data_IF_053932066674
#
_entry.id   IF_053932066674
#
_cell.length_a   1.000
_cell.length_b   1.000
_cell.length_c   1.000
_cell.angle_alpha   90.00
_cell.angle_beta   90.00
_cell.angle_gamma   90.00
#
_symmetry.space_group_name_H-M   'P 1'
#
loop_
_entity.id
_entity.type
_entity.pdbx_description
1 polymer ?
#
# COMPACT_ATOMS: atom_id res chain seq x y z
N UNK A 1 30.34 -23.29 -7.82
CA UNK A 1 30.58 -21.98 -8.42
C UNK A 1 29.46 -21.30 -8.34
N UNK A 2 27.95 -21.60 -8.95
CA UNK A 2 26.92 -20.98 -9.77
C UNK A 2 26.24 -21.26 -8.54
N UNK A 3 26.26 -22.06 -7.61
CA UNK A 3 24.64 -22.03 -6.49
C UNK A 3 24.90 -21.59 -5.48
N UNK A 4 26.74 -20.93 -4.93
CA UNK A 4 26.93 -20.17 -3.87
C UNK A 4 26.87 -18.92 -4.38
N UNK A 5 27.11 -18.37 -5.36
CA UNK A 5 27.01 -17.20 -5.75
C UNK A 5 24.83 -16.77 -5.74
N UNK A 6 24.55 -17.23 -6.25
CA UNK A 6 22.81 -17.79 -6.00
C UNK A 6 22.31 -17.31 -4.28
N UNK A 7 23.28 -17.93 -3.88
CA UNK A 7 22.62 -18.06 -2.40
C UNK A 7 23.26 -16.52 -1.52
N UNK A 8 24.73 -16.42 -1.90
CA UNK A 8 24.92 -15.03 -1.66
C UNK A 8 24.50 -13.69 -1.57
N UNK A 9 23.32 -14.01 -2.77
CA UNK A 9 22.82 -12.91 -3.42
C UNK A 9 21.54 -13.00 -3.37
N UNK A 10 20.84 -14.32 -2.66
CA UNK A 10 19.84 -13.94 -1.92
C UNK A 10 19.81 -13.81 -0.14
N UNK A 11 20.95 -13.83 0.31
CA UNK A 11 21.28 -13.75 1.95
C UNK A 11 21.65 -12.37 1.50
N UNK A 12 22.40 -11.85 1.19
CA UNK A 12 22.53 -9.95 0.99
C UNK A 12 20.97 -8.91 0.74
N UNK A 13 20.34 -9.53 -0.05
CA UNK A 13 19.04 -9.41 -0.58
C UNK A 13 18.05 -8.99 0.64
N UNK A 14 18.12 -10.15 1.37
CA UNK A 14 17.83 -10.50 2.89
C UNK A 14 18.09 -9.76 4.09
N UNK A 15 19.34 -9.69 4.06
CA UNK A 15 19.75 -8.69 4.87
C UNK A 15 19.90 -7.37 4.87
N UNK A 16 19.85 -6.50 3.46
CA UNK A 16 20.19 -5.39 3.23
C UNK A 16 18.32 -5.10 3.34
N UNK A 17 17.07 -5.84 3.01
CA UNK A 17 15.68 -5.49 3.03
C UNK A 17 15.57 -5.62 4.62
N UNK A 18 15.83 -6.14 5.58
CA UNK A 18 15.76 -6.54 6.79
C UNK A 18 16.19 -5.24 7.92
N UNK A 19 17.26 -4.83 7.53
CA UNK A 19 18.45 -4.47 8.30
C UNK A 19 17.24 -2.97 8.72
N UNK A 20 16.24 -2.47 7.94
CA UNK A 20 15.57 -0.79 8.57
C UNK A 20 14.84 -1.82 9.36
N UNK A 21 14.06 -2.35 9.02
CA UNK A 21 13.20 -3.07 10.09
C UNK A 21 14.03 -3.57 11.35
N UNK A 22 14.99 -4.06 11.34
CA UNK A 22 15.51 -4.34 12.83
C UNK A 22 16.25 -3.23 13.18
N UNK A 23 17.06 -1.96 12.61
CA UNK A 23 16.93 -0.31 13.09
C UNK A 23 15.91 -0.34 13.60
N UNK A 24 14.82 -0.17 13.03
CA UNK A 24 13.43 0.37 13.60
C UNK A 24 12.93 -0.51 14.83
N UNK A 25 12.99 -1.92 15.43
CA UNK A 25 12.84 -2.52 16.19
C UNK A 25 13.90 -1.94 17.48
N UNK A 26 15.47 -2.03 17.17
CA UNK A 26 16.01 -1.24 18.01
C UNK A 26 15.61 0.30 18.38
N UNK A 27 15.44 0.62 17.70
CA UNK A 27 14.59 2.39 18.15
C UNK A 27 13.44 2.45 18.84
N UNK A 28 12.92 1.39 18.56
CA UNK A 28 11.38 1.25 19.37
C UNK A 28 11.87 0.53 21.15
N UNK A 29 12.70 -0.01 21.20
CA UNK A 29 13.00 -0.73 22.09
C UNK A 29 14.27 -0.02 23.08
N UNK A 30 14.30 1.61 22.53
CA UNK A 30 15.29 2.13 22.91
C UNK A 30 14.53 3.28 24.40
N UNK A 31 15.47 3.73 24.89
CA UNK A 31 14.41 4.47 26.04
C UNK A 31 15.13 5.91 25.01
N UNK A 32 14.17 6.81 24.96
CA UNK A 32 13.92 8.18 24.63
C UNK A 32 15.33 8.97 24.55
N UNK A 33 15.92 9.22 25.65
CA UNK A 33 16.73 9.55 26.34
C UNK A 33 18.38 9.29 25.08
N UNK A 34 17.87 8.23 24.60
CA UNK A 34 18.65 7.41 23.96
C UNK A 34 18.79 7.07 22.25
N UNK A 35 17.37 8.10 21.97
CA UNK A 35 16.93 7.64 20.84
C UNK A 35 18.16 8.05 19.72
N UNK A 36 18.92 8.76 19.30
CA UNK A 36 20.04 9.60 18.42
C UNK A 36 21.61 8.45 18.97
N UNK A 37 21.73 7.73 19.81
CA UNK A 37 22.32 6.42 19.50
C UNK A 37 22.55 5.72 18.56
N UNK A 38 23.61 5.41 18.19
CA UNK A 38 24.12 4.86 17.01
C UNK A 38 24.28 3.56 16.96
N UNK A 39 24.22 2.81 18.23
CA UNK A 39 24.83 1.56 18.55
C UNK A 39 23.98 0.61 17.79
N UNK A 40 24.18 -0.81 17.35
CA UNK A 40 23.38 -1.02 16.78
C UNK A 40 22.63 -2.37 17.47
N UNK A 41 22.41 -2.15 18.91
CA UNK A 41 21.54 -3.10 20.20
C UNK A 41 21.00 -1.67 20.74
N UNK A 42 19.61 -2.28 21.48
CA UNK A 42 19.09 -1.63 22.13
C UNK A 42 20.06 -1.42 23.98
N UNK A 43 20.96 -0.31 23.88
CA UNK A 43 21.63 -0.32 25.46
C UNK A 43 20.61 -0.38 26.07
N UNK A 44 19.37 0.62 26.76
CA UNK A 44 18.67 0.62 27.69
C UNK A 44 17.08 0.34 27.25
N UNK A 45 17.77 -1.34 27.30
CA UNK A 45 15.85 -1.75 26.95
C UNK A 45 14.45 -1.17 27.56
N UNK A 46 13.61 -0.79 26.69
CA UNK A 46 12.71 -0.39 27.64
C UNK A 46 11.13 -0.55 26.47
N UNK A 47 9.74 -0.83 27.38
CA UNK A 47 8.93 -0.84 26.56
C UNK A 47 7.99 0.64 26.30
N UNK A 48 8.04 1.45 27.16
CA UNK A 48 7.56 2.79 27.34
C UNK A 48 7.30 3.41 26.06
N UNK A 49 7.82 3.15 25.05
CA UNK A 49 7.59 3.55 23.58
C UNK A 49 6.25 3.09 23.07
N UNK A 50 6.26 1.81 23.37
CA UNK A 50 5.08 1.16 22.97
C UNK A 50 3.53 1.43 23.75
N UNK A 51 4.20 1.20 25.19
CA UNK A 51 2.60 2.08 25.85
C UNK A 51 2.50 3.27 25.37
N UNK A 52 3.37 3.94 25.89
CA UNK A 52 3.17 5.82 25.38
C UNK A 52 2.08 5.77 23.71
N UNK A 53 2.52 4.89 22.49
CA UNK A 53 1.86 4.81 21.30
C UNK A 53 0.42 4.61 21.83
N UNK A 54 0.28 3.49 22.57
CA UNK A 54 -0.92 2.93 22.60
C UNK A 54 -1.62 3.81 23.61
N UNK A 55 -1.19 4.43 24.83
CA UNK A 55 -1.24 5.28 25.21
C UNK A 55 -2.41 6.93 24.49
N UNK A 56 -4.05 7.05 24.91
CA UNK A 56 -4.69 8.08 24.85
C UNK A 56 -4.56 9.03 25.62
N UNK A 57 -3.63 9.54 26.51
CA UNK A 57 -3.93 10.35 27.52
C UNK A 57 -2.72 11.29 27.12
N UNK A 58 -1.68 10.99 25.96
CA UNK A 58 -0.74 11.61 26.03
C UNK A 58 -1.14 12.29 24.30
N UNK A 59 -2.54 12.32 23.63
CA UNK A 59 -2.96 13.06 22.23
C UNK A 59 -2.11 12.66 21.29
N UNK A 60 -2.22 11.36 21.35
CA UNK A 60 -1.96 10.54 20.32
C UNK A 60 -3.05 9.15 20.46
N UNK A 61 -4.12 9.73 19.26
CA UNK A 61 -5.03 8.48 19.19
C UNK A 61 -4.65 7.59 18.12
N UNK A 62 -3.42 6.62 17.88
CA UNK A 62 -2.99 5.56 17.47
C UNK A 62 -4.02 4.55 17.50
N UNK A 63 -4.97 4.03 18.26
CA UNK A 63 -5.52 3.14 18.28
C UNK A 63 -7.01 3.38 17.17
N UNK A 64 -7.27 4.56 17.59
CA UNK A 64 -8.46 5.35 16.15
C UNK A 64 -7.66 5.52 14.41
N UNK A 65 -6.49 6.08 15.16
CA UNK A 65 -5.80 6.38 13.62
C UNK A 65 -6.06 5.06 13.10
N UNK A 66 -5.27 4.09 13.49
CA UNK A 66 -5.04 2.35 13.32
C UNK A 66 -6.79 1.57 12.69
N UNK A 67 -7.74 2.05 13.43
CA UNK A 67 -9.21 2.01 13.20
C UNK A 67 -9.33 2.27 12.03
N UNK A 68 -9.47 3.87 11.62
CA UNK A 68 -9.52 4.44 10.73
C UNK A 68 -8.83 4.02 9.59
N UNK A 69 -7.31 3.68 9.56
CA UNK A 69 -7.09 2.90 8.51
C UNK A 69 -7.14 1.93 7.82
N UNK A 70 -7.97 0.87 8.74
CA UNK A 70 -8.66 -0.26 8.84
C UNK A 70 -9.61 0.03 8.43
N UNK A 71 -10.68 0.35 8.34
CA UNK A 71 -11.80 0.72 7.61
C UNK A 71 -11.67 1.05 6.15
N UNK A 72 -10.86 2.21 6.31
CA UNK A 72 -10.38 2.94 4.70
C UNK A 72 -9.99 1.82 4.39
N UNK A 73 -9.19 1.25 4.48
CA UNK A 73 -8.67 -0.08 3.65
C UNK A 73 -9.60 -1.30 3.13
N UNK A 74 -10.43 -1.75 4.28
CA UNK A 74 -11.00 -2.67 4.12
C UNK A 74 -12.10 -2.34 3.14
N UNK A 75 -12.57 -1.82 2.98
CA UNK A 75 -13.77 -0.63 2.05
C UNK A 75 -13.38 -0.23 0.42
N UNK A 76 -12.04 0.31 0.59
CA UNK A 76 -11.37 0.52 -0.95
C UNK A 76 -11.32 -1.27 -0.82
N UNK A 77 -10.51 -1.75 -0.96
CA UNK A 77 -10.44 -3.18 -1.16
C UNK A 77 -11.81 -4.34 -2.01
N UNK A 78 -12.75 -4.03 -0.44
CA UNK A 78 -13.69 -4.39 -1.39
C UNK A 78 -14.41 -4.26 -2.46
N UNK A 79 -14.48 -2.89 -2.22
CA UNK A 79 -15.89 -1.99 -3.80
C UNK A 79 -14.23 -1.88 -4.62
N UNK A 80 -12.95 -1.77 -4.70
CA UNK A 80 -12.38 -2.16 -6.05
C UNK A 80 -12.00 -3.43 -6.54
N UNK A 81 -12.01 -4.51 -5.34
CA UNK A 81 -11.97 -6.09 -5.87
C UNK A 81 -13.33 -6.12 -6.75
N UNK A 82 -14.36 -6.10 -6.34
CA UNK A 82 -15.92 -6.14 -6.53
C UNK A 82 -15.76 -5.39 -8.36
N UNK A 83 -15.07 -4.36 -8.38
CA UNK A 83 -15.54 -3.62 -9.42
C UNK A 83 -14.66 -4.18 -10.31
N UNK A 84 -13.47 -4.42 -10.26
CA UNK A 84 -11.86 -4.79 -10.77
C UNK A 84 -12.02 -6.65 -11.42
N UNK A 85 -13.04 -7.73 -10.38
CA UNK A 85 -13.10 -8.70 -11.32
C UNK A 85 -14.09 -8.97 -11.75
N UNK A 86 -15.53 -7.76 -11.73
CA UNK A 86 -16.40 -7.87 -12.93
C UNK A 86 -15.97 -6.80 -14.20
N UNK A 87 -14.87 -6.20 -13.81
CA UNK A 87 -14.32 -5.47 -15.46
C UNK A 87 -13.62 -6.29 -16.35
N UNK A 88 -12.83 -7.33 -15.42
CA UNK A 88 -11.78 -8.14 -16.08
C UNK A 88 -12.69 -9.29 -16.33
N UNK A 89 -13.46 -9.55 -16.11
CA UNK A 89 -14.29 -10.81 -16.38
C UNK A 89 -14.85 -10.36 -17.83
N UNK A 90 -16.02 -9.01 -17.89
CA UNK A 90 -15.80 -8.46 -19.01
C UNK A 90 -15.16 -8.11 -20.07
N UNK A 91 -13.88 -7.91 -19.81
CA UNK A 91 -12.35 -7.81 -20.93
C UNK A 91 -11.83 -9.32 -21.07
N UNK A 92 -12.04 -9.68 -20.36
CA UNK A 92 -12.15 -11.37 -20.53
C UNK A 92 -12.56 -12.42 -21.58
N UNK A 93 -13.93 -12.37 -21.31
CA UNK A 93 -15.25 -12.86 -21.81
C UNK A 93 -15.37 -12.28 -23.32
N UNK A 94 -16.04 -11.11 -23.20
CA UNK A 94 -16.30 -10.35 -24.26
C UNK A 94 -15.70 -9.74 -25.45
N UNK A 95 -15.64 -10.39 -26.79
CA UNK A 95 -15.20 -9.74 -27.76
C UNK A 95 -15.80 -8.04 -28.16
N UNK A 96 -15.54 -7.40 -28.03
CA UNK A 96 -16.11 -5.69 -28.38
C UNK A 96 -15.25 -4.58 -29.00
N UNK A 97 -15.99 -3.98 -30.26
CA UNK A 97 -15.26 -2.70 -30.88
C UNK A 97 -14.47 -2.15 -29.77
N UNK A 98 -12.96 -1.76 -29.78
CA UNK A 98 -12.35 -1.09 -28.11
C UNK A 98 -11.65 -1.59 -27.33
N UNK A 99 -12.13 -3.01 -26.87
CA UNK A 99 -11.48 -3.14 -25.83
C UNK A 99 -10.01 -2.83 -25.38
N UNK A 100 -8.95 -3.14 -26.67
CA UNK A 100 -7.47 -2.55 -26.75
C UNK A 100 -7.71 -1.18 -26.14
N UNK A 101 -8.52 -0.37 -26.79
CA UNK A 101 -8.59 1.54 -26.12
C UNK A 101 -8.92 1.23 -24.80
N UNK A 102 -9.92 0.27 -24.38
CA UNK A 102 -9.87 0.01 -23.00
C UNK A 102 -9.06 -0.40 -21.69
N UNK A 103 -8.22 -1.16 -22.88
CA UNK A 103 -7.61 -1.98 -21.43
C UNK A 103 -6.18 -0.62 -21.44
N UNK A 104 -6.32 -0.02 -22.60
CA UNK A 104 -4.74 1.00 -23.03
C UNK A 104 -5.03 1.97 -21.75
N UNK A 105 -6.11 2.61 -21.73
CA UNK A 105 -6.58 3.55 -20.91
C UNK A 105 -6.37 3.54 -19.77
N UNK A 106 -6.63 1.97 -19.01
CA UNK A 106 -6.60 1.70 -17.37
C UNK A 106 -5.07 1.34 -17.29
N UNK A 107 -4.23 1.12 -18.17
CA UNK A 107 -3.20 0.49 -18.30
C UNK A 107 -2.05 2.36 -18.09
N UNK A 108 -2.74 3.26 -19.03
CA UNK A 108 -1.95 3.95 -18.60
C UNK A 108 -2.44 4.83 -17.55
N UNK A 109 -3.64 4.70 -17.19
CA UNK A 109 -3.65 5.49 -15.88
C UNK A 109 -3.14 4.82 -14.73
N UNK A 110 -2.68 3.33 -14.53
CA UNK A 110 -2.06 3.11 -14.08
C UNK A 110 -0.77 3.66 -13.65
N UNK A 111 0.36 4.19 -14.90
CA UNK A 111 1.25 5.20 -14.65
C UNK A 111 1.12 6.38 -14.27
N UNK A 112 0.05 7.13 -14.04
CA UNK A 112 -0.26 8.36 -13.86
C UNK A 112 0.38 8.76 -12.25
N UNK A 113 1.18 9.25 -11.87
CA UNK A 113 2.07 9.56 -10.61
C UNK A 113 0.82 10.51 -9.56
N UNK A 114 0.46 9.47 -8.74
CA UNK A 114 -0.53 9.85 -7.71
C UNK A 114 -0.36 11.74 -6.78
N UNK A 115 0.69 11.45 -7.05
CA UNK A 115 1.35 12.97 -6.45
C UNK A 115 1.19 13.87 -6.89
N UNK A 116 1.05 13.99 -8.13
CA UNK A 116 0.33 14.72 -8.96
C UNK A 116 -1.22 15.35 -8.93
N UNK A 117 -2.03 14.20 -8.09
CA UNK A 117 -3.29 14.62 -8.08
C UNK A 117 -3.70 15.39 -6.44
N UNK A 118 -2.57 15.20 -5.75
CA UNK A 118 -3.00 15.44 -4.03
C UNK A 118 -3.48 16.87 -4.39
N UNK A 119 -2.75 18.15 -4.35
CA UNK A 119 -3.69 19.26 -5.15
C UNK A 119 -4.76 20.06 -5.54
N UNK A 120 -5.10 19.09 -7.04
CA UNK A 120 -6.32 19.43 -7.41
C UNK A 120 -7.22 18.41 -6.89
N UNK A 121 -6.65 17.46 -6.03
CA UNK A 121 -7.94 16.63 -5.29
C UNK A 121 -8.28 17.06 -3.34
N UNK A 122 -6.99 17.90 -3.17
CA UNK A 122 -7.65 18.75 -1.93
C UNK A 122 -8.10 19.86 -2.36
N UNK A 123 -8.43 20.95 -2.99
CA UNK A 123 -9.05 21.56 -3.76
C UNK A 123 -10.08 21.11 -3.83
N UNK A 124 -10.59 19.88 -4.47
CA UNK A 124 -11.72 19.38 -4.90
C UNK A 124 -12.77 19.08 -3.84
N UNK A 125 -12.03 18.46 -3.04
CA UNK A 125 -12.26 17.78 -1.37
C UNK A 125 -12.68 19.56 -0.54
N UNK A 126 -12.23 20.23 -0.45
CA UNK A 126 -11.98 21.06 0.07
C UNK A 126 -13.84 21.78 -0.65
N UNK A 127 -13.57 22.08 -1.50
CA UNK A 127 -15.01 22.74 -2.66
C UNK A 127 -15.98 21.84 -1.94
N UNK A 128 -16.08 20.59 -1.99
CA UNK A 128 -17.29 19.49 -1.25
C UNK A 128 -17.88 19.34 0.34
N UNK A 129 -16.69 20.42 0.66
CA UNK A 129 -16.77 20.20 2.43
C UNK A 129 -16.46 18.30 2.80
N UNK A 130 -15.28 18.03 1.95
CA UNK A 130 -15.08 16.45 2.04
C UNK A 130 -14.04 16.14 3.27
N UNK A 131 -13.11 17.44 3.36
CA UNK A 131 -12.13 16.99 3.87
C UNK A 131 -12.48 16.35 5.71
N UNK A 132 -11.80 15.96 6.14
CA UNK A 132 -11.80 15.13 7.19
C UNK A 132 -12.85 13.89 7.24
N UNK A 133 -13.21 13.17 6.10
CA UNK A 133 -14.22 12.56 5.60
C UNK A 133 -13.91 11.66 5.24
N UNK A 134 -14.58 10.36 5.36
CA UNK A 134 -14.22 8.97 5.02
C UNK A 134 -13.93 8.83 3.66
N UNK A 135 -15.27 9.84 2.87
CA UNK A 135 -15.23 9.69 1.42
C UNK A 135 -14.11 10.26 0.69
N UNK A 136 -13.54 11.54 1.05
CA UNK A 136 -12.22 12.11 0.74
C UNK A 136 -11.23 11.19 0.84
N UNK A 137 -10.84 9.89 1.48
CA UNK A 137 -10.08 9.23 1.65
C UNK A 137 -10.31 7.39 0.58
N UNK A 138 -11.63 7.46 0.76
CA UNK A 138 -11.93 6.21 -0.10
C UNK A 138 -11.83 5.97 -1.75
N UNK A 139 -12.29 7.18 -2.07
CA UNK A 139 -12.98 7.45 -3.28
C UNK A 139 -11.66 7.51 -4.19
N UNK A 140 -10.72 8.24 -3.85
CA UNK A 140 -9.36 8.23 -4.23
C UNK A 140 -8.64 7.20 -4.21
N UNK A 141 -9.00 6.49 -3.10
CA UNK A 141 -8.32 5.14 -2.97
C UNK A 141 -8.53 4.21 -4.00
N UNK A 142 -9.78 3.83 -4.16
CA UNK A 142 -10.82 3.03 -5.39
C UNK A 142 -10.03 3.11 -6.30
N UNK A 143 -10.12 4.91 -6.75
CA UNK A 143 -9.87 4.76 -8.35
C UNK A 143 -7.93 4.34 -8.23
N UNK A 144 -7.22 4.68 -7.79
CA UNK A 144 -6.26 4.01 -7.62
C UNK A 144 -5.99 2.39 -7.74
N UNK A 145 -6.80 2.07 -6.85
CA UNK A 145 -5.96 0.64 -7.06
C UNK A 145 -7.42 0.16 -8.42
N UNK A 146 -8.17 0.76 -9.05
CA UNK A 146 -8.88 -0.05 -10.23
C UNK A 146 -8.14 -0.59 -11.20
N UNK A 147 -6.73 0.18 -11.74
CA UNK A 147 -6.46 -0.44 -12.71
C UNK A 147 -5.65 -1.74 -12.49
N UNK A 148 -4.82 -1.95 -10.99
CA UNK A 148 -4.11 -3.19 -10.24
C UNK A 148 -4.74 -4.51 -10.68
N UNK A 149 -6.39 -3.61 -9.60
CA UNK A 149 -7.07 -5.05 -9.26
C UNK A 149 -7.64 -5.30 -10.92
N UNK A 150 -7.82 -4.77 -11.88
CA UNK A 150 -8.70 -5.13 -13.25
C UNK A 150 -6.96 -6.12 -13.95
N UNK A 151 -6.03 -5.40 -14.29
CA UNK A 151 -5.12 -5.52 -14.97
C UNK A 151 -4.61 -7.55 -14.61
N UNK A 152 -4.33 -7.44 -13.05
CA UNK A 152 -3.87 -8.72 -12.86
C UNK A 152 -4.60 -9.73 -13.08
N UNK A 153 -6.02 -9.82 -12.78
CA UNK A 153 -6.58 -10.77 -13.36
C UNK A 153 -6.49 -11.35 -15.09
N UNK A 154 -6.73 -10.23 -16.15
CA UNK A 154 -6.52 -10.29 -16.93
C UNK A 154 -5.32 -11.00 -17.63
N UNK A 155 -4.30 -10.17 -17.42
CA UNK A 155 -2.71 -10.95 -16.95
C UNK A 155 -2.90 -12.59 -16.79
N UNK A 156 -3.61 -13.08 -15.48
CA UNK A 156 -3.24 -14.30 -15.39
C UNK A 156 -4.72 -15.11 -16.55
N UNK A 157 -5.36 -14.69 -17.21
CA UNK A 157 -6.04 -15.44 -18.16
C UNK A 157 -5.27 -15.85 -19.28
N UNK A 158 -4.39 -14.64 -19.70
CA UNK A 158 -3.94 -15.34 -20.91
C UNK A 158 -2.73 -16.03 -20.83
N UNK A 159 -1.93 -16.02 -19.49
CA UNK A 159 -0.63 -16.91 -19.28
C UNK A 159 -1.71 -18.40 -18.96
N UNK A 160 -2.54 -18.68 -18.93
CA UNK A 160 -3.11 -19.77 -18.65
C UNK A 160 -3.62 -20.70 -20.58
N UNK A 161 -4.10 -19.34 -20.93
CA UNK A 161 -4.42 -19.94 -22.66
C UNK A 161 -3.11 -20.24 -23.41
N UNK A 162 -2.15 -20.08 -23.01
CA UNK A 162 -0.96 -20.62 -24.18
C UNK A 162 -0.52 -21.62 -22.97
N UNK A 163 -0.62 -22.24 -22.23
CA UNK A 163 -0.17 -23.51 -21.58
C UNK A 163 -1.36 -24.59 -21.87
N UNK A 164 -2.55 -24.72 -22.63
CA UNK A 164 -3.04 -25.67 -23.11
C UNK A 164 -3.14 -25.60 -24.92
#
# INVERSE_FOLDING_TARGET
MRKFGHYAGIIFIMFWGLAPFYWMLVTALRDQRFTFDTTPWPTHVTLDNFRDALATDKGNDFLAALGNSLLISLVTTAVAVLIGVFTAYALSRYDFPGKGIVTGIILAASMFPAIALVTPLFQLFGNLEWIGTYRAMIIPNISFALPLTVYTPVSYTHLRAHET
#
